data_IF_293894343906
#
_entry.id   IF_293894343906
#
_cell.length_a   1.000
_cell.length_b   1.000
_cell.length_c   1.000
_cell.angle_alpha   90.00
_cell.angle_beta   90.00
_cell.angle_gamma   90.00
#
_symmetry.space_group_name_H-M   'P 1'
#
loop_
_entity.id
_entity.type
_entity.pdbx_description
1 polymer ?
#
# COMPACT_ATOMS: atom_id res chain seq x y z
N UNK A 1 7.64 9.14 -43.17
CA UNK A 1 7.02 8.35 -42.68
C UNK A 1 7.93 7.19 -41.92
N UNK A 2 7.65 7.93 -40.44
CA UNK A 2 8.31 7.01 -39.43
C UNK A 2 7.18 6.61 -38.27
N UNK A 3 7.48 4.95 -38.88
CA UNK A 3 6.59 4.25 -38.00
C UNK A 3 6.90 4.36 -36.35
N UNK A 4 5.36 4.57 -36.38
CA UNK A 4 5.54 4.55 -34.71
C UNK A 4 5.61 3.30 -34.08
N UNK A 5 6.09 2.63 -33.75
CA UNK A 5 6.42 1.76 -33.08
C UNK A 5 5.55 0.91 -31.71
N UNK A 6 4.09 1.15 -31.75
CA UNK A 6 3.47 0.90 -30.92
C UNK A 6 3.27 -0.57 -30.00
N UNK A 7 4.46 -0.24 -28.79
CA UNK A 7 4.60 -1.33 -27.90
C UNK A 7 3.86 -1.97 -27.38
N UNK A 8 2.70 -2.43 -28.21
CA UNK A 8 1.76 -3.88 -27.82
C UNK A 8 2.42 -4.90 -27.51
N UNK A 9 2.66 -4.77 -26.78
CA UNK A 9 3.17 -6.47 -26.29
C UNK A 9 4.15 -7.43 -24.99
N UNK A 10 3.98 -6.56 -24.13
CA UNK A 10 4.36 -6.84 -22.69
C UNK A 10 3.12 -6.79 -21.52
N UNK A 11 2.79 -7.39 -20.99
CA UNK A 11 1.67 -7.25 -20.06
C UNK A 11 2.10 -6.15 -19.26
N UNK A 12 1.21 -5.00 -19.46
CA UNK A 12 1.87 -3.48 -18.70
C UNK A 12 1.55 -3.67 -17.10
N UNK A 13 2.67 -3.80 -16.38
CA UNK A 13 2.25 -4.39 -14.82
C UNK A 13 2.27 -2.48 -14.75
N UNK A 14 0.62 -2.54 -13.99
CA UNK A 14 0.17 -1.57 -12.81
C UNK A 14 1.42 -0.23 -12.13
N UNK A 15 1.71 1.02 -12.09
CA UNK A 15 2.67 1.65 -11.72
C UNK A 15 2.35 1.06 -9.90
N UNK A 16 3.69 0.57 -9.46
CA UNK A 16 3.82 0.36 -8.47
C UNK A 16 5.34 0.65 -7.47
N UNK A 17 5.32 0.72 -5.77
CA UNK A 17 6.46 0.32 -5.72
C UNK A 17 6.62 -0.16 -4.18
N UNK A 18 6.48 -1.44 -4.18
CA UNK A 18 6.62 -2.44 -2.98
C UNK A 18 7.56 -2.30 -2.22
N UNK A 19 8.75 -1.59 -2.06
CA UNK A 19 9.94 -0.88 -1.45
C UNK A 19 9.40 -0.16 -0.78
N UNK A 20 8.78 1.13 -1.05
CA UNK A 20 7.91 2.23 -0.34
C UNK A 20 6.51 1.61 0.33
N UNK A 21 5.85 0.68 0.02
CA UNK A 21 4.43 0.11 0.45
C UNK A 21 5.53 -0.55 1.63
N UNK A 22 6.24 -1.26 2.00
CA UNK A 22 6.64 -1.87 2.66
C UNK A 22 7.20 -0.75 3.58
N UNK A 23 8.16 0.00 3.49
CA UNK A 23 8.60 1.26 4.19
C UNK A 23 7.79 2.12 4.81
N UNK A 24 6.27 1.92 4.14
CA UNK A 24 5.48 3.01 5.43
C UNK A 24 4.68 2.23 6.18
N UNK A 25 4.55 0.95 5.70
CA UNK A 25 4.07 0.06 7.32
C UNK A 25 4.91 -0.37 7.98
N UNK A 26 6.07 -0.45 7.66
CA UNK A 26 7.06 -0.90 8.57
C UNK A 26 7.58 0.73 9.68
N UNK A 27 7.16 1.84 9.08
CA UNK A 27 7.25 2.86 9.98
C UNK A 27 5.88 2.93 10.84
N UNK A 28 4.64 2.55 10.54
CA UNK A 28 4.06 2.64 10.90
C UNK A 28 3.73 1.49 12.27
N UNK A 29 4.65 0.59 12.25
CA UNK A 29 5.16 -0.63 13.54
C UNK A 29 5.99 -0.03 14.04
N UNK A 30 6.94 1.21 14.03
CA UNK A 30 8.43 1.54 15.11
C UNK A 30 7.54 2.66 15.55
N UNK A 31 7.00 3.50 15.00
CA UNK A 31 6.52 5.27 15.12
C UNK A 31 5.16 5.43 15.15
N UNK A 32 4.18 5.54 16.69
CA UNK A 32 2.95 6.31 16.41
C UNK A 32 2.88 7.58 15.77
N UNK A 33 3.61 8.44 15.84
CA UNK A 33 3.70 9.75 15.34
C UNK A 33 3.50 9.61 13.70
N UNK A 34 3.98 8.55 13.17
CA UNK A 34 4.08 8.30 11.67
C UNK A 34 3.42 7.80 10.92
N UNK A 35 1.86 6.61 11.77
CA UNK A 35 0.88 6.72 12.00
C UNK A 35 -0.43 7.83 11.65
N UNK A 36 -0.22 9.17 12.34
CA UNK A 36 -0.92 9.93 12.04
C UNK A 36 -0.54 11.06 10.98
N UNK A 37 0.23 11.35 10.63
CA UNK A 37 1.24 11.52 9.49
C UNK A 37 0.94 10.60 8.15
N UNK A 38 0.64 9.47 8.03
CA UNK A 38 0.56 8.78 7.19
C UNK A 38 -1.15 8.54 6.80
N UNK A 39 -1.91 8.49 8.33
CA UNK A 39 -3.33 7.74 7.80
C UNK A 39 -4.14 9.27 7.16
N UNK A 40 -3.76 10.54 6.81
CA UNK A 40 -4.05 11.72 6.42
C UNK A 40 -3.61 11.57 5.06
N UNK A 41 -2.75 10.91 4.24
CA UNK A 41 -2.32 10.88 3.49
C UNK A 41 -2.61 9.51 2.25
N UNK A 42 -2.96 8.81 3.07
CA UNK A 42 -3.25 7.18 2.57
C UNK A 42 -4.23 6.53 3.00
N UNK A 43 -4.89 6.12 1.48
CA UNK A 43 -6.27 5.28 2.32
C UNK A 43 -5.84 3.65 1.70
N UNK A 44 -6.38 2.77 2.29
CA UNK A 44 -6.01 1.50 1.61
C UNK A 44 -5.80 0.90 0.26
N UNK A 45 -6.80 1.17 -0.77
CA UNK A 45 -6.85 1.17 -1.95
C UNK A 45 -5.70 1.80 -2.49
N UNK A 46 -4.78 2.47 -2.03
CA UNK A 46 -3.80 3.37 -2.66
C UNK A 46 -2.37 2.46 -2.24
N UNK A 47 -2.48 1.39 -1.95
CA UNK A 47 -1.29 0.13 -2.15
C UNK A 47 -1.74 -1.03 -2.99
N UNK A 48 -0.57 -1.00 -3.89
CA UNK A 48 -0.59 -2.13 -5.08
C UNK A 48 -0.87 -3.38 -4.84
N UNK A 49 -0.13 -3.91 -3.62
CA UNK A 49 -0.13 -5.02 -2.78
C UNK A 49 -1.41 -5.49 -2.22
N UNK A 50 -2.43 -6.12 -2.76
CA UNK A 50 -2.96 -6.89 -1.72
C UNK A 50 -2.89 -7.52 -0.23
N UNK A 51 -1.85 -7.73 0.34
CA UNK A 51 -1.13 -8.11 1.25
C UNK A 51 -1.20 -6.48 2.06
N UNK A 52 -0.50 -5.92 1.59
CA UNK A 52 -0.35 -4.16 2.10
C UNK A 52 -1.55 -3.58 2.11
N UNK A 53 -2.80 -4.08 1.36
CA UNK A 53 -4.36 -3.11 1.20
C UNK A 53 -4.76 -3.75 3.06
N UNK A 54 -4.58 -4.91 3.20
CA UNK A 54 -5.10 -5.76 4.29
C UNK A 54 -4.50 -5.44 5.32
N UNK A 55 -2.81 -5.56 5.16
CA UNK A 55 -2.40 -4.81 6.39
C UNK A 55 -2.46 -3.40 6.50
N UNK A 56 -2.82 -2.84 6.03
CA UNK A 56 -2.65 -1.10 6.86
C UNK A 56 -4.03 -0.57 6.47
N UNK A 57 -5.27 -1.78 6.43
CA UNK A 57 -7.01 -1.67 6.93
C UNK A 57 -6.80 -1.71 8.20
N UNK A 58 -6.25 -2.90 8.61
CA UNK A 58 -5.80 -3.35 9.96
C UNK A 58 -5.40 -2.17 10.76
N UNK A 59 -4.59 -1.91 10.62
CA UNK A 59 -3.71 -0.92 11.14
C UNK A 59 -4.34 0.83 11.21
N UNK A 60 -5.29 0.93 10.14
CA UNK A 60 -6.48 2.02 10.18
C UNK A 60 -7.54 1.45 11.30
N UNK A 61 -8.16 -0.12 11.33
CA UNK A 61 -9.20 -0.37 12.70
C UNK A 61 -8.57 -0.21 13.82
N UNK A 62 -7.30 -0.41 13.96
CA UNK A 62 -6.59 -0.35 15.75
C UNK A 62 -6.16 1.34 15.73
N UNK A 63 -6.17 2.28 14.91
CA UNK A 63 -6.11 3.45 14.91
C UNK A 63 -7.10 4.27 14.94
N UNK A 64 -7.82 3.83 14.52
CA UNK A 64 -9.42 4.47 14.96
C UNK A 64 -10.20 4.49 15.84
N UNK A 65 -9.73 2.95 16.79
CA UNK A 65 -10.30 2.61 18.12
C UNK A 65 -9.34 3.36 19.45
N UNK A 66 -8.44 4.20 18.97
CA UNK A 66 -7.39 4.66 19.60
C UNK A 66 -6.08 3.71 19.84
N UNK A 67 -6.51 2.38 19.71
CA UNK A 67 -5.56 1.48 20.13
C UNK A 67 -4.24 1.60 19.51
N UNK A 68 -3.03 1.47 19.72
CA UNK A 68 -1.60 1.28 19.49
C UNK A 68 -1.22 0.02 18.70
N UNK A 69 -0.44 0.75 18.01
CA UNK A 69 -0.20 -0.21 16.54
C UNK A 69 0.78 -0.45 16.98
N UNK A 70 0.93 -2.53 16.86
CA UNK A 70 2.45 -2.86 17.02
C UNK A 70 2.23 -3.88 16.74
N UNK A 71 3.36 -5.20 16.48
CA UNK A 71 3.48 -6.20 16.06
C UNK A 71 2.46 -6.98 16.60
N UNK A 72 2.01 -6.98 18.17
CA UNK A 72 1.09 -7.76 18.97
C UNK A 72 -0.02 -7.42 18.37
N UNK A 73 -0.19 -5.97 18.61
CA UNK A 73 -2.04 -5.43 18.36
C UNK A 73 -2.48 -5.38 16.99
N UNK A 74 -1.09 -5.77 16.28
CA UNK A 74 -1.68 -6.31 14.32
C UNK A 74 -2.12 -7.31 14.13
N UNK A 75 -1.31 -7.89 14.69
CA UNK A 75 -1.28 -9.71 14.83
C UNK A 75 -2.48 -10.03 15.55
N UNK A 76 -2.96 -9.75 16.72
CA UNK A 76 -4.60 -10.18 17.16
C UNK A 76 -5.95 -9.44 16.15
N UNK A 77 -5.22 -8.23 15.76
CA UNK A 77 -6.52 -7.65 14.64
C UNK A 77 -6.66 -7.95 13.54
N UNK A 78 -5.60 -8.90 12.70
CA UNK A 78 -5.25 -9.60 11.63
C UNK A 78 -5.77 -11.31 11.65
N UNK A 79 -5.65 -11.98 13.34
CA UNK A 79 -6.26 -13.04 13.66
C UNK A 79 -7.60 -13.23 13.90
N UNK A 80 -8.20 -11.49 14.07
CA UNK A 80 -9.86 -11.71 14.49
C UNK A 80 -10.37 -11.58 13.26
N UNK A 81 -10.11 -11.37 12.06
CA UNK A 81 -10.19 -11.64 10.90
C UNK A 81 -10.21 -12.40 10.06
N UNK A 82 -9.31 -13.35 10.50
CA UNK A 82 -8.92 -14.88 9.90
C UNK A 82 -8.23 -14.06 8.59
N UNK A 83 -7.21 -13.05 8.87
CA UNK A 83 -6.41 -12.20 7.70
C UNK A 83 -4.76 -12.75 7.88
N UNK A 84 -4.47 -13.24 9.27
CA UNK A 84 -2.89 -13.27 9.57
C UNK A 84 -2.38 -13.93 8.71
N UNK A 85 -2.81 -15.48 8.39
CA UNK A 85 -2.02 -16.07 7.17
C UNK A 85 -2.23 -15.98 6.18
N UNK A 86 -3.20 -14.85 5.78
CA UNK A 86 -3.55 -14.55 4.22
C UNK A 86 -2.28 -13.60 3.90
N UNK A 87 -1.78 -12.72 5.02
CA UNK A 87 -0.42 -11.50 5.05
C UNK A 87 0.96 -12.37 4.98
N UNK A 88 0.80 -13.36 5.08
CA UNK A 88 2.30 -14.53 5.33
C UNK A 88 2.44 -14.50 6.45
N UNK A 89 2.12 -14.05 7.78
CA UNK A 89 2.37 -14.82 9.13
C UNK A 89 3.40 -13.53 9.61
N UNK A 90 3.31 -14.42 10.57
CA UNK A 90 4.42 -13.47 11.71
C UNK A 90 6.22 -13.11 11.27
N UNK A 91 6.32 -14.20 9.84
CA UNK A 91 7.83 -14.19 9.22
C UNK A 91 7.93 -12.37 8.11
N UNK A 92 6.78 -12.28 7.90
CA UNK A 92 6.32 -11.23 7.00
C UNK A 92 5.99 -9.85 7.37
N UNK A 93 5.54 -9.80 8.69
CA UNK A 93 5.30 -8.65 9.72
C UNK A 93 6.56 -8.38 10.47
N UNK A 94 7.48 -9.38 10.80
CA UNK A 94 8.54 -9.15 11.13
C UNK A 94 9.42 -8.55 9.76
N UNK A 95 9.83 -9.10 8.35
CA UNK A 95 10.37 -8.10 8.02
C UNK A 95 9.58 -6.82 7.48
N UNK A 96 8.90 -6.69 7.52
CA UNK A 96 8.17 -4.95 6.93
C UNK A 96 8.95 -4.12 8.45
N UNK A 97 8.88 -4.67 9.48
CA UNK A 97 10.06 -3.75 10.78
C UNK A 97 11.27 -3.87 10.03
N UNK A 98 11.99 -4.49 9.54
CA UNK A 98 12.66 -4.31 8.96
C UNK A 98 13.30 -3.33 7.81
N UNK A 99 12.63 -3.47 6.64
CA UNK A 99 11.91 -2.67 5.73
C UNK A 99 12.87 -1.19 5.68
N UNK A 100 12.34 -0.74 6.93
CA UNK A 100 12.14 0.98 7.47
C UNK A 100 13.44 1.48 7.83
N UNK A 101 14.28 2.10 7.26
CA UNK A 101 15.68 2.86 7.55
C UNK A 101 15.70 3.57 8.83
N UNK A 102 14.66 4.31 9.02
CA UNK A 102 13.91 5.26 9.65
C UNK A 102 12.16 6.00 9.36
N UNK A 103 11.38 5.82 10.71
CA UNK A 103 10.23 6.18 10.57
C UNK A 103 10.13 7.76 9.93
N UNK A 104 10.64 8.44 10.55
CA UNK A 104 10.84 9.73 10.13
C UNK A 104 10.79 10.10 8.72
N UNK A 105 11.16 9.35 7.65
CA UNK A 105 10.48 9.45 6.38
C UNK A 105 8.77 8.64 6.03
N UNK A 106 8.37 8.13 6.74
CA UNK A 106 6.91 7.66 6.72
C UNK A 106 5.78 8.64 5.69
N UNK A 107 6.30 9.76 5.97
CA UNK A 107 5.37 10.76 5.02
C UNK A 107 5.75 10.60 3.64
N UNK A 108 7.37 10.58 3.25
CA UNK A 108 7.87 10.71 2.13
C UNK A 108 7.51 9.07 1.22
N UNK A 109 7.37 7.99 1.73
CA UNK A 109 7.16 6.71 1.55
C UNK A 109 5.80 6.85 1.13
N UNK A 110 4.96 7.56 1.93
CA UNK A 110 3.51 7.78 1.37
C UNK A 110 3.35 8.56 0.29
N UNK A 111 3.49 9.27 0.22
CA UNK A 111 3.42 10.51 -1.06
C UNK A 111 4.15 9.65 -2.69
N UNK A 112 5.14 8.51 -2.36
CA UNK A 112 5.44 8.23 -3.37
C UNK A 112 4.56 6.51 -3.62
N UNK A 113 3.86 5.96 -2.61
CA UNK A 113 2.63 5.24 -3.49
C UNK A 113 1.45 5.69 -3.67
N UNK A 114 1.21 7.05 -3.05
CA UNK A 114 -0.05 7.71 -3.55
C UNK A 114 0.47 8.04 -4.73
N UNK A 115 1.46 8.56 -5.28
CA UNK A 115 1.95 8.95 -6.69
C UNK A 115 1.88 7.99 -7.59
N UNK A 116 2.11 6.46 -6.94
CA UNK A 116 2.02 5.31 -8.02
C UNK A 116 0.39 5.12 -8.26
N UNK A 117 -0.34 5.05 -7.00
CA UNK A 117 -2.29 5.07 -7.30
C UNK A 117 -2.39 5.83 -8.27
N UNK A 118 -2.52 7.25 -8.04
CA UNK A 118 -2.84 8.33 -8.98
C UNK A 118 -2.23 7.84 -10.09
N UNK A 119 -1.30 7.36 -10.86
CA UNK A 119 -0.85 6.90 -12.42
C UNK A 119 -1.80 5.14 -12.80
N UNK A 120 -2.21 4.81 -11.53
CA UNK A 120 -2.73 3.51 -11.72
C UNK A 120 -4.48 4.04 -12.03
N UNK A 121 -4.77 4.87 -11.41
CA UNK A 121 -6.20 5.99 -11.36
C UNK A 121 -6.39 6.03 -12.46
N UNK A 122 -5.57 6.77 -12.98
CA UNK A 122 -5.23 7.41 -14.45
C UNK A 122 -5.35 6.60 -15.67
N UNK A 123 -4.87 5.58 -15.51
CA UNK A 123 -4.85 4.39 -16.38
C UNK A 123 -6.27 3.64 -16.39
N UNK A 124 -7.02 3.55 -15.17
CA UNK A 124 -7.97 2.88 -15.23
C UNK A 124 -9.23 3.49 -15.88
N UNK A 125 -9.32 5.08 -15.71
CA UNK A 125 -10.22 5.58 -16.01
C UNK A 125 -10.08 6.43 -17.56
N UNK A 126 -8.75 6.32 -18.49
CA UNK A 126 -8.17 6.16 -19.65
C UNK A 126 -9.01 4.49 -19.92
N UNK A 127 -8.88 3.87 -19.82
CA UNK A 127 -9.27 2.45 -19.90
C UNK A 127 -10.96 2.37 -20.71
N UNK A 128 -11.61 2.48 -18.83
CA UNK A 128 -12.86 3.35 -19.18
C UNK A 128 -13.38 4.02 -20.40
N UNK A 129 -12.85 4.88 -20.39
CA UNK A 129 -13.15 5.87 -21.70
C UNK A 129 -13.04 5.18 -22.66
N UNK A 130 -12.20 4.53 -22.98
CA UNK A 130 -11.94 3.59 -24.27
C UNK A 130 -12.96 2.62 -24.13
N UNK A 131 -13.32 1.99 -23.74
CA UNK A 131 -14.38 1.31 -23.54
C UNK A 131 -15.60 1.58 -23.72
N UNK A 132 -15.77 3.27 -23.51
CA UNK A 132 -17.48 3.62 -23.30
C UNK A 132 -17.54 4.08 -24.90
N UNK A 133 -16.14 4.34 -25.39
CA UNK A 133 -16.62 5.29 -26.68
C UNK A 133 -16.17 3.89 -28.03
N UNK A 134 -16.32 2.70 -27.46
CA UNK A 134 -16.90 1.53 -28.28
C UNK A 134 -17.77 1.41 -28.35
N UNK A 135 -18.90 1.10 -27.15
CA UNK A 135 -19.89 0.71 -27.29
C UNK A 135 -21.43 1.82 -27.53
#
# INVERSE_FOLDING_TARGET
>A
MRSVETGVGAARVPPHDLDAERAVIGALLVSETAVAAVAEQLTPEEFYSETHRVIYAAMMRLYSRGDRIDQITLTNELNSVNEFDRVGGRAYIFQLVESVPTASNAARYAEIVRGKALLRSVIDVGSRITEDAFR
#
